data_IF_586934956577
#
_entry.id   IF_586934956577
#
_cell.length_a   1.000
_cell.length_b   1.000
_cell.length_c   1.000
_cell.angle_alpha   90.00
_cell.angle_beta   90.00
_cell.angle_gamma   90.00
#
_symmetry.space_group_name_H-M   'P 1'
#
loop_
_entity.id
_entity.type
_entity.pdbx_description
1 polymer ?
#
# COMPACT_ATOMS: atom_id res chain seq x y z
N UNK A 1 70.80 -22.91 -34.55
CA UNK A 1 69.92 -22.97 -33.91
C UNK A 1 68.86 -22.16 -33.15
N UNK A 2 67.93 -21.49 -34.06
CA UNK A 2 67.45 -20.14 -33.18
C UNK A 2 66.12 -20.29 -33.22
N UNK A 3 65.57 -19.56 -31.81
CA UNK A 3 65.10 -20.06 -31.10
C UNK A 3 63.77 -18.88 -31.30
N UNK A 4 62.85 -19.15 -32.07
CA UNK A 4 61.87 -17.85 -32.14
C UNK A 4 61.27 -17.88 -30.79
N UNK A 5 61.07 -16.74 -30.19
CA UNK A 5 60.05 -16.47 -29.14
C UNK A 5 58.79 -15.58 -29.29
N UNK A 6 57.76 -16.10 -29.48
CA UNK A 6 56.58 -15.83 -30.03
C UNK A 6 56.07 -15.31 -28.75
N UNK A 7 55.48 -14.36 -28.58
CA UNK A 7 54.71 -13.30 -27.69
C UNK A 7 53.56 -13.72 -28.17
N UNK A 8 52.69 -14.26 -27.12
CA UNK A 8 51.08 -14.17 -27.39
C UNK A 8 50.63 -12.82 -26.58
N UNK A 9 50.16 -12.19 -27.06
CA UNK A 9 50.41 -10.60 -26.38
C UNK A 9 48.44 -10.94 -26.11
N UNK A 10 48.00 -11.07 -24.90
CA UNK A 10 46.34 -11.72 -24.91
C UNK A 10 46.21 -10.46 -24.20
N UNK A 11 44.92 -9.80 -25.59
CA UNK A 11 44.29 -8.29 -25.55
C UNK A 11 43.11 -8.87 -23.84
N UNK A 12 43.14 -8.99 -23.10
CA UNK A 12 41.80 -9.07 -22.08
C UNK A 12 40.82 -7.44 -22.44
N UNK A 13 40.00 -7.90 -23.04
CA UNK A 13 38.98 -6.87 -23.10
C UNK A 13 38.09 -6.74 -22.05
N UNK A 14 38.30 -5.71 -21.25
CA UNK A 14 37.74 -5.40 -19.93
C UNK A 14 36.43 -4.74 -20.63
N UNK A 15 35.46 -5.49 -20.63
CA UNK A 15 34.10 -4.90 -20.85
C UNK A 15 33.29 -4.40 -19.62
N UNK A 16 33.59 -2.63 -19.40
CA UNK A 16 33.17 -2.12 -18.48
C UNK A 16 31.49 -1.79 -19.23
N UNK A 17 30.96 -2.97 -18.19
CA UNK A 17 29.25 -2.72 -18.72
C UNK A 17 29.04 -1.43 -17.45
N UNK A 18 29.10 -0.56 -18.01
CA UNK A 18 28.65 0.98 -18.14
C UNK A 18 27.04 0.74 -17.71
N UNK A 19 26.75 0.47 -16.67
CA UNK A 19 24.96 0.66 -15.85
C UNK A 19 24.48 1.98 -15.73
N UNK A 20 24.28 2.61 -16.83
CA UNK A 20 23.82 3.49 -16.94
C UNK A 20 22.76 3.75 -15.60
N UNK A 21 22.35 4.18 -14.77
CA UNK A 21 21.81 4.87 -13.91
C UNK A 21 20.91 5.20 -14.65
N UNK A 22 19.77 4.87 -14.58
CA UNK A 22 18.47 5.15 -15.23
C UNK A 22 17.72 5.48 -14.14
N UNK A 23 17.99 7.47 -14.12
CA UNK A 23 17.42 8.95 -13.33
C UNK A 23 15.89 8.65 -13.70
N UNK A 24 14.87 8.90 -12.80
CA UNK A 24 13.66 8.78 -13.30
C UNK A 24 13.46 10.47 -13.08
N UNK A 25 12.64 10.96 -14.19
CA UNK A 25 12.25 12.25 -14.34
C UNK A 25 11.32 12.47 -13.13
N UNK A 26 12.03 13.51 -12.18
CA UNK A 26 11.19 14.54 -11.26
C UNK A 26 10.10 15.18 -11.93
N UNK A 27 8.99 14.23 -10.93
CA UNK A 27 7.86 15.17 -11.49
C UNK A 27 6.60 14.55 -10.75
N UNK A 28 5.41 15.18 -11.17
CA UNK A 28 4.26 14.38 -10.93
C UNK A 28 3.52 14.11 -11.60
N UNK A 29 3.14 12.57 -11.50
CA UNK A 29 2.74 11.56 -13.02
C UNK A 29 1.32 11.07 -12.27
N UNK A 30 0.06 10.66 -13.36
CA UNK A 30 -1.01 10.47 -12.88
C UNK A 30 -1.73 9.27 -13.59
N UNK A 31 -1.76 8.36 -13.07
CA UNK A 31 -2.79 7.49 -13.51
C UNK A 31 -4.16 6.70 -13.02
N UNK A 32 -5.06 6.37 -14.34
CA UNK A 32 -6.16 5.71 -13.36
C UNK A 32 -6.17 4.21 -13.74
N UNK A 33 -6.87 3.39 -12.76
CA UNK A 33 -6.91 1.80 -13.08
C UNK A 33 -8.53 1.55 -12.29
N UNK A 34 -8.86 0.36 -12.77
CA UNK A 34 -10.49 0.24 -12.88
C UNK A 34 -10.26 -0.10 -10.91
N UNK A 35 -11.48 -0.08 -10.52
CA UNK A 35 -11.76 -0.13 -8.90
C UNK A 35 -12.54 -1.68 -8.79
N UNK A 36 -13.53 -1.75 -7.84
CA UNK A 36 -14.57 -2.49 -7.95
C UNK A 36 -15.55 -1.50 -8.31
N UNK A 37 -15.93 -0.79 -8.04
CA UNK A 37 -16.77 -0.34 -8.58
C UNK A 37 -16.67 0.82 -9.71
N UNK A 38 -15.72 1.68 -9.71
CA UNK A 38 -15.32 2.31 -11.44
C UNK A 38 -13.64 2.95 -11.25
N UNK A 39 -13.43 3.69 -11.88
CA UNK A 39 -12.54 4.01 -11.76
C UNK A 39 -11.48 4.73 -10.47
N UNK A 40 -10.40 4.61 -10.48
CA UNK A 40 -9.27 5.01 -9.24
C UNK A 40 -8.32 5.54 -9.84
N UNK A 41 -8.38 7.30 -9.71
CA UNK A 41 -7.16 7.77 -9.99
C UNK A 41 -6.20 8.51 -9.15
N UNK A 42 -4.95 8.19 -9.28
CA UNK A 42 -3.75 8.42 -8.76
C UNK A 42 -2.87 9.01 -9.27
N UNK A 43 -2.24 10.20 -8.32
CA UNK A 43 -1.33 10.79 -8.40
C UNK A 43 -0.24 10.64 -7.39
N UNK A 44 1.13 10.57 -8.19
CA UNK A 44 2.17 10.41 -7.85
C UNK A 44 3.18 11.54 -7.98
N UNK A 45 4.09 12.09 -6.73
CA UNK A 45 5.04 12.57 -6.84
C UNK A 45 6.38 12.43 -6.68
N UNK A 46 7.56 11.71 -7.89
CA UNK A 46 8.44 11.75 -7.53
C UNK A 46 9.80 12.67 -7.59
N UNK A 47 10.53 12.25 -7.02
CA UNK A 47 11.34 13.10 -6.62
C UNK A 47 12.79 12.39 -6.33
N UNK A 48 14.24 12.61 -7.08
CA UNK A 48 15.35 11.46 -6.32
C UNK A 48 15.02 9.91 -6.60
N UNK A 49 14.41 9.52 -7.81
CA UNK A 49 14.40 8.22 -7.18
C UNK A 49 13.49 7.81 -6.01
N UNK A 50 12.65 8.48 -5.44
CA UNK A 50 11.68 8.03 -4.21
C UNK A 50 10.24 8.57 -4.51
N UNK A 51 9.70 8.00 -3.91
CA UNK A 51 8.23 8.55 -3.90
C UNK A 51 7.80 9.17 -3.12
N UNK A 52 7.61 10.42 -2.72
CA UNK A 52 7.59 11.71 -2.31
C UNK A 52 6.08 11.79 -1.69
N UNK A 53 5.25 11.08 -2.64
CA UNK A 53 3.82 11.90 -2.10
C UNK A 53 2.53 10.98 -3.04
N UNK A 54 1.58 10.36 -2.70
CA UNK A 54 0.68 9.42 -3.47
C UNK A 54 -0.57 9.85 -2.86
N UNK A 55 -1.57 10.75 -3.77
CA UNK A 55 -2.55 11.39 -3.95
C UNK A 55 -3.66 9.91 -4.87
N UNK A 56 -5.15 9.77 -3.94
CA UNK A 56 -5.99 9.33 -4.50
C UNK A 56 -6.69 10.24 -4.95
N UNK A 57 -7.11 10.82 -6.27
CA UNK A 57 -7.59 12.26 -6.87
C UNK A 57 -9.47 11.61 -6.97
N UNK A 58 -9.37 11.51 -7.33
CA UNK A 58 -10.72 10.55 -7.76
C UNK A 58 -11.42 9.11 -7.53
N UNK A 59 -12.20 8.63 -7.50
CA UNK A 59 -12.39 7.42 -6.98
C UNK A 59 -14.20 6.97 -6.83
N UNK A 60 -14.83 5.61 -7.12
CA UNK A 60 -16.32 5.71 -7.23
C UNK A 60 -16.50 4.11 -6.84
N UNK A 61 -15.62 4.61 -5.40
CA UNK A 61 -15.68 2.80 -4.34
C UNK A 61 -16.92 3.11 -3.38
N UNK A 62 -17.05 2.40 -2.99
CA UNK A 62 -17.92 2.32 -1.64
C UNK A 62 -17.68 2.34 -0.42
N UNK A 63 -18.09 4.09 0.25
CA UNK A 63 -17.79 4.36 1.40
C UNK A 63 -18.56 3.15 2.73
N UNK A 64 -18.18 3.33 3.96
CA UNK A 64 -17.01 3.74 3.99
C UNK A 64 -15.97 2.46 3.72
N UNK A 65 -16.13 1.38 3.20
CA UNK A 65 -15.40 0.01 2.92
C UNK A 65 -14.12 0.52 2.18
N UNK A 66 -13.81 1.47 1.45
CA UNK A 66 -12.83 2.11 0.71
C UNK A 66 -12.56 3.03 1.12
N UNK A 67 -12.85 3.85 2.22
CA UNK A 67 -11.95 4.78 3.08
C UNK A 67 -10.65 4.77 3.46
N UNK A 68 -10.46 3.50 4.06
CA UNK A 68 -9.26 2.99 4.54
C UNK A 68 -8.00 2.86 3.96
N UNK A 69 -8.39 1.31 2.60
CA UNK A 69 -7.13 2.17 1.98
C UNK A 69 -7.02 3.27 1.08
N UNK A 70 -8.11 3.98 0.85
CA UNK A 70 -7.92 5.34 0.64
C UNK A 70 -6.53 6.39 1.09
N UNK A 71 -6.43 6.33 2.45
CA UNK A 71 -5.85 6.44 3.62
C UNK A 71 -4.50 6.15 3.67
N UNK A 72 -4.50 4.62 3.86
CA UNK A 72 -3.69 3.97 4.54
C UNK A 72 -2.79 3.34 3.37
N UNK A 73 -3.01 2.78 2.50
CA UNK A 73 -2.19 2.67 1.08
C UNK A 73 -1.60 3.25 0.55
N UNK A 74 -1.71 4.37 0.24
CA UNK A 74 -0.87 5.54 -0.17
C UNK A 74 0.18 5.82 0.77
N UNK A 75 -0.47 6.08 1.99
CA UNK A 75 0.99 6.46 3.31
C UNK A 75 1.87 5.21 3.55
N UNK A 76 1.94 4.10 3.49
CA UNK A 76 2.80 2.79 3.80
C UNK A 76 3.12 2.83 2.13
N UNK A 77 2.57 3.15 0.99
CA UNK A 77 3.59 3.33 0.07
C UNK A 77 4.61 3.94 0.31
N UNK A 78 4.53 5.44 0.38
CA UNK A 78 5.43 6.46 0.83
C UNK A 78 6.66 6.28 1.67
N UNK A 79 5.66 5.65 2.89
CA UNK A 79 6.61 4.83 4.32
C UNK A 79 8.00 4.02 3.77
N UNK A 80 7.46 2.87 3.12
CA UNK A 80 8.17 1.91 2.79
C UNK A 80 8.79 1.82 1.50
N UNK A 81 8.55 3.15 0.43
CA UNK A 81 9.05 3.00 -1.03
C UNK A 81 8.57 1.57 -1.60
N UNK A 82 7.37 1.16 -1.45
CA UNK A 82 6.69 -0.07 -1.80
C UNK A 82 5.36 -0.12 -2.13
N UNK A 83 5.48 -0.64 -3.88
CA UNK A 83 3.79 -0.99 -4.25
C UNK A 83 3.59 -2.13 -3.54
N UNK A 84 4.09 -3.19 -2.69
CA UNK A 84 4.15 -4.44 -1.91
C UNK A 84 3.46 -4.22 -0.72
N UNK A 85 2.83 -3.28 -0.26
CA UNK A 85 2.20 -3.30 0.74
C UNK A 85 1.23 -4.16 1.10
N UNK A 86 0.78 -3.85 2.57
CA UNK A 86 -0.44 -4.97 3.14
C UNK A 86 -1.62 -4.72 2.48
N UNK A 87 -2.57 -5.69 1.95
CA UNK A 87 -3.89 -5.25 1.36
C UNK A 87 -5.01 -4.85 2.90
N UNK A 88 -6.08 -4.17 2.50
CA UNK A 88 -6.96 -3.97 3.23
C UNK A 88 -7.80 -4.38 3.86
N UNK A 89 -8.55 -5.41 4.37
CA UNK A 89 -9.16 -6.58 4.92
C UNK A 89 -10.37 -5.91 4.34
N UNK A 90 -11.52 -6.66 3.18
CA UNK A 90 -12.85 -6.21 3.05
C UNK A 90 -12.38 -5.22 1.67
N UNK A 91 -11.30 -4.51 1.68
CA UNK A 91 -11.35 -3.54 0.47
C UNK A 91 -10.31 -3.76 -0.40
N UNK A 92 -10.00 -5.05 -0.88
CA UNK A 92 -8.44 -5.71 -1.65
C UNK A 92 -8.70 -4.91 -3.16
N UNK A 93 -9.60 -5.54 -3.86
CA UNK A 93 -9.64 -4.74 -5.18
C UNK A 93 -9.34 -2.97 -5.27
N UNK A 94 -10.30 -2.32 -4.73
CA UNK A 94 -9.80 -0.68 -4.13
C UNK A 94 -8.19 -0.95 -3.90
N UNK A 95 -7.98 -1.95 -2.58
CA UNK A 95 -6.32 -1.78 -2.69
C UNK A 95 -5.56 -2.17 -4.01
N UNK A 96 -5.98 -2.80 -4.59
CA UNK A 96 -5.08 -3.49 -6.16
C UNK A 96 -5.21 -2.60 -6.94
N UNK A 97 -6.31 -1.50 -7.04
CA UNK A 97 -6.51 -0.45 -8.16
C UNK A 97 -5.19 0.67 -7.70
N UNK A 98 -5.54 1.23 -6.46
CA UNK A 98 -4.05 2.13 -6.13
C UNK A 98 -2.39 1.27 -6.20
N UNK A 99 -2.34 0.40 -5.68
CA UNK A 99 -1.34 -0.16 -6.37
C UNK A 99 -1.14 -0.09 -7.83
N UNK A 100 -1.46 -0.94 -8.32
CA UNK A 100 -1.55 -1.09 -9.75
C UNK A 100 -1.63 0.52 -10.66
N UNK A 101 -2.37 1.84 -10.44
CA UNK A 101 -1.67 3.32 -10.74
C UNK A 101 -0.52 3.78 -9.96
N UNK A 102 -0.18 3.47 -9.06
CA UNK A 102 1.28 3.68 -8.80
C UNK A 102 2.68 2.89 -9.11
N UNK A 103 1.94 2.13 -9.84
CA UNK A 103 2.81 1.38 -11.01
C UNK A 103 2.98 1.78 -12.08
N UNK A 104 1.80 2.39 -12.69
CA UNK A 104 1.87 2.73 -13.66
C UNK A 104 2.34 4.16 -13.54
N UNK A 105 2.54 5.35 -13.07
CA UNK A 105 2.71 6.18 -12.89
C UNK A 105 4.19 6.10 -12.89
N UNK A 106 4.71 4.94 -11.85
CA UNK A 106 6.52 5.00 -11.45
C UNK A 106 7.00 4.04 -13.29
N UNK A 107 6.26 3.91 -14.51
CA UNK A 107 6.97 3.81 -15.30
C UNK A 107 6.61 4.37 -16.45
N UNK A 108 5.38 5.78 -16.26
CA UNK A 108 5.55 7.14 -16.63
C UNK A 108 6.90 7.72 -16.92
N UNK A 109 7.43 7.94 -14.87
CA UNK A 109 8.47 8.39 -15.14
C UNK A 109 9.72 7.53 -15.32
N UNK A 110 9.72 6.72 -16.13
CA UNK A 110 10.68 6.11 -16.17
C UNK A 110 11.74 4.88 -15.05
N UNK A 111 10.45 4.51 -14.31
CA UNK A 111 11.43 3.38 -13.28
C UNK A 111 11.01 2.17 -13.54
N UNK A 112 11.36 1.08 -13.15
CA UNK A 112 11.04 -0.06 -13.05
C UNK A 112 10.00 -0.16 -11.92
N UNK A 113 8.52 -0.86 -11.59
CA UNK A 113 8.20 -1.06 -10.87
C UNK A 113 8.36 -2.21 -9.80
N UNK A 114 9.14 -2.90 -10.53
CA UNK A 114 9.73 -4.34 -9.72
C UNK A 114 10.62 -3.57 -8.36
N UNK A 115 11.25 -2.74 -9.05
CA UNK A 115 12.40 -2.16 -8.02
C UNK A 115 11.48 -1.34 -6.64
N UNK A 116 10.20 -1.19 -6.87
CA UNK A 116 9.63 -0.45 -5.69
C UNK A 116 8.20 -1.77 -5.71
N UNK A 117 8.57 -3.20 -5.63
CA UNK A 117 8.04 -4.24 -5.21
C UNK A 117 8.45 -5.26 -3.89
N UNK A 118 9.36 -4.39 -3.12
CA UNK A 118 9.95 -4.79 -1.81
C UNK A 118 8.97 -5.30 -0.81
N UNK A 119 9.43 -6.43 -0.18
CA UNK A 119 8.63 -7.11 1.01
C UNK A 119 8.95 -5.86 1.86
N UNK A 120 7.76 -5.90 2.27
CA UNK A 120 7.37 -4.68 3.31
C UNK A 120 7.10 -5.49 5.16
N UNK A 121 7.43 -4.83 6.22
CA UNK A 121 7.45 -5.87 7.63
C UNK A 121 5.58 -5.61 7.81
N UNK A 122 5.51 -6.86 8.04
CA UNK A 122 4.36 -7.67 8.60
C UNK A 122 4.10 -6.81 9.73
N UNK A 123 2.79 -6.29 9.78
CA UNK A 123 2.33 -5.65 11.11
C UNK A 123 2.59 -6.88 11.83
N UNK A 124 3.18 -6.40 13.26
CA UNK A 124 3.63 -7.33 14.38
C UNK A 124 1.54 -7.62 15.39
N UNK A 125 1.49 -9.16 15.48
CA UNK A 125 -0.38 -9.40 15.64
C UNK A 125 0.24 -8.76 17.16
N UNK A 126 -0.51 -7.66 17.49
CA UNK A 126 -0.18 -7.33 19.22
C UNK A 126 -1.56 -7.76 19.76
N UNK A 127 -1.13 -8.94 19.72
CA UNK A 127 -1.74 -10.18 21.06
C UNK A 127 -1.61 -9.88 22.26
N UNK A 128 -2.44 -9.04 22.85
CA UNK A 128 -2.43 -8.55 24.25
C UNK A 128 -3.68 -9.28 24.54
N UNK A 129 -3.83 -9.99 25.23
CA UNK A 129 -4.92 -10.16 26.52
C UNK A 129 -5.53 -8.89 26.80
N UNK A 130 -6.74 -7.78 27.08
CA UNK A 130 -7.60 -6.84 27.59
C UNK A 130 -8.35 -7.67 28.44
N UNK A 131 -8.22 -7.40 29.72
CA UNK A 131 -9.47 -7.72 30.50
C UNK A 131 -10.09 -6.25 31.09
N UNK A 132 -11.43 -6.24 30.50
CA UNK A 132 -12.54 -5.19 30.96
C UNK A 132 -13.57 -5.68 31.72
N UNK A 133 -13.99 -5.10 33.13
CA UNK A 133 -15.64 -5.45 33.30
C UNK A 133 -16.80 -4.22 32.75
N UNK A 134 -17.38 -4.88 32.59
CA UNK A 134 -18.83 -3.98 31.92
C UNK A 134 -19.68 -5.07 32.70
N UNK A 135 -21.32 -4.21 32.17
CA UNK A 135 -22.77 -4.82 32.72
C UNK A 135 -22.86 -5.62 31.02
N UNK A 136 -22.63 -5.11 30.55
CA UNK A 136 -23.36 -5.66 29.32
C UNK A 136 -22.42 -5.74 28.13
N UNK A 137 -21.99 -6.99 27.40
CA UNK A 137 -20.87 -7.07 26.37
C UNK A 137 -21.91 -7.28 24.40
N UNK A 138 -21.98 -6.30 23.56
CA UNK A 138 -22.41 -6.52 22.23
C UNK A 138 -21.66 -6.49 21.37
N UNK A 139 -21.39 -7.60 20.47
CA UNK A 139 -20.61 -8.66 19.87
C UNK A 139 -21.27 -8.14 18.48
N UNK A 140 -20.74 -7.38 17.75
CA UNK A 140 -21.36 -6.85 16.37
C UNK A 140 -21.85 -5.36 16.49
N UNK A 141 -21.24 -4.15 15.88
CA UNK A 141 -21.43 -3.24 15.82
C UNK A 141 -22.78 -2.80 14.13
N UNK A 142 -22.93 -3.58 14.42
CA UNK A 142 -23.70 -3.32 12.92
C UNK A 142 -25.32 -2.93 13.62
N UNK A 143 -26.86 -2.59 13.01
CA UNK A 143 -28.00 -1.65 12.91
C UNK A 143 -28.53 -2.09 14.37
N UNK A 144 -28.73 -3.64 14.50
CA UNK A 144 -29.25 -4.48 15.81
C UNK A 144 -28.23 -4.25 17.01
N UNK A 145 -27.04 -4.67 16.77
CA UNK A 145 -25.91 -4.28 18.00
C UNK A 145 -25.95 -2.93 18.33
N UNK A 146 -25.86 -1.99 17.59
CA UNK A 146 -25.70 -0.45 18.22
C UNK A 146 -26.99 0.03 18.45
N UNK A 147 -28.18 -0.80 18.24
CA UNK A 147 -29.62 -0.18 18.81
C UNK A 147 -29.98 -1.08 20.24
N UNK A 148 -29.44 -2.24 20.23
CA UNK A 148 -29.10 -2.94 21.84
C UNK A 148 -28.08 -1.85 22.48
N UNK A 149 -26.97 -1.88 22.33
CA UNK A 149 -26.02 -0.76 23.29
C UNK A 149 -26.24 0.35 23.47
N UNK A 150 -27.58 1.17 22.79
CA UNK A 150 -27.80 2.53 23.42
C UNK A 150 -28.94 2.03 24.47
N UNK A 151 -30.00 1.12 23.95
CA UNK A 151 -31.25 0.66 24.87
C UNK A 151 -30.30 0.11 26.08
N UNK A 152 -29.39 -0.32 26.30
CA UNK A 152 -28.49 -0.60 27.47
C UNK A 152 -28.02 0.45 28.23
N UNK A 153 -27.14 1.45 27.24
CA UNK A 153 -26.70 2.29 27.95
C UNK A 153 -27.89 3.40 28.44
N UNK A 154 -29.23 3.61 27.95
CA UNK A 154 -30.22 4.26 28.45
C UNK A 154 -30.32 4.21 29.61
N UNK A 155 -30.36 2.77 30.02
CA UNK A 155 -30.94 2.29 31.63
C UNK A 155 -29.55 2.22 32.05
N UNK A 156 -28.34 3.17 32.49
CA UNK A 156 -27.64 3.15 33.30
C UNK A 156 -26.35 1.92 32.65
N UNK A 157 -26.25 1.04 32.16
CA UNK A 157 -25.63 0.01 32.49
C UNK A 157 -24.16 0.24 31.51
N UNK A 158 -23.30 -0.32 32.33
CA UNK A 158 -21.91 -0.20 31.33
C UNK A 158 -22.07 -1.07 30.14
N UNK A 159 -21.74 -0.18 29.21
CA UNK A 159 -21.97 -1.78 27.88
C UNK A 159 -20.69 -1.56 27.12
N UNK A 160 -19.75 -2.10 26.60
CA UNK A 160 -18.96 -2.50 25.24
C UNK A 160 -19.68 -3.34 24.23
N UNK A 161 -19.03 -2.49 23.09
CA UNK A 161 -18.88 -3.02 21.90
C UNK A 161 -18.00 -3.44 21.35
N UNK A 162 -18.19 -4.94 20.98
CA UNK A 162 -16.92 -5.54 19.75
C UNK A 162 -17.38 -5.51 18.44
N UNK A 163 -16.58 -5.03 17.88
CA UNK A 163 -16.52 -4.90 16.26
C UNK A 163 -15.38 -5.66 15.38
N UNK A 164 -15.13 -6.57 14.60
CA UNK A 164 -14.42 -7.23 13.73
C UNK A 164 -14.09 -6.22 12.68
N UNK A 165 -14.93 -5.38 12.09
CA UNK A 165 -14.84 -4.83 11.00
C UNK A 165 -13.97 -3.09 11.88
N UNK A 166 -13.44 -2.57 11.32
CA UNK A 166 -12.76 -1.21 11.68
C UNK A 166 -13.35 -0.19 11.27
N UNK A 167 -14.67 -0.29 11.53
CA UNK A 167 -15.99 0.95 11.19
C UNK A 167 -17.14 0.14 12.06
N UNK A 168 -18.29 1.06 12.65
CA UNK A 168 -19.57 0.38 13.23
C UNK A 168 -20.37 0.76 11.56
N UNK A 169 -21.58 0.25 12.17
CA UNK A 169 -22.71 0.34 10.90
C UNK A 169 -23.01 -0.91 10.07
N UNK A 170 -21.91 -1.59 9.84
CA UNK A 170 -22.25 -3.24 9.06
C UNK A 170 -22.23 -2.90 7.86
#
# INVERSE_FOLDING_TARGET
MKLRLSLIVSAVTLAVCSQTAVFAKDGTYTATTLGRNGDVTVQVKILNNKIEDVKVLNWSETHPVADLPKLKVPQDIVKYQSTNVNNVAGATLTTFAIKAAVQDCLKQAGLNPKDYAKAVPQPKKVGGKVEEKTDVIVVGAGGAGLSAAVAAAQRGLNVIVIEKAHFAGG
#
